data_IF_622120862385
#
_entry.id   IF_622120862385
#
_cell.length_a   1.000
_cell.length_b   1.000
_cell.length_c   1.000
_cell.angle_alpha   90.00
_cell.angle_beta   90.00
_cell.angle_gamma   90.00
#
_symmetry.space_group_name_H-M   'P 1'
#
loop_
_entity.id
_entity.type
_entity.pdbx_description
1 polymer ?
#
# COMPACT_ATOMS: atom_id res chain seq x y z
N UNK A 1 8.29 -23.11 2.53
CA UNK A 1 8.06 -22.26 1.04
C UNK A 1 6.71 -21.50 1.22
N UNK A 2 6.61 -20.46 1.15
CA UNK A 2 5.12 -19.81 0.85
C UNK A 2 4.67 -19.74 -0.48
N UNK A 3 3.84 -20.28 -0.59
CA UNK A 3 2.79 -20.22 -1.77
C UNK A 3 1.91 -18.70 -1.68
N UNK A 4 2.49 -17.84 -2.55
CA UNK A 4 1.80 -16.26 -2.66
C UNK A 4 0.40 -16.71 -3.30
N UNK A 5 -0.58 -17.75 -3.00
CA UNK A 5 -1.77 -16.99 -3.26
C UNK A 5 -2.45 -16.18 -2.97
N UNK A 6 -2.48 -15.29 -3.88
CA UNK A 6 -3.09 -13.99 -3.29
C UNK A 6 -3.25 -13.00 -4.63
N UNK A 7 -3.27 -13.17 -6.10
CA UNK A 7 -3.32 -11.85 -7.33
C UNK A 7 -4.42 -12.68 -7.97
N UNK A 8 -5.41 -12.53 -8.17
CA UNK A 8 -6.52 -12.67 -8.76
C UNK A 8 -5.78 -12.12 -10.54
N UNK A 9 -5.62 -13.31 -10.84
CA UNK A 9 -5.27 -13.49 -12.55
C UNK A 9 -6.35 -12.75 -13.28
N UNK A 10 -7.48 -11.27 -13.26
CA UNK A 10 -7.79 -10.78 -14.17
C UNK A 10 -7.26 -11.17 -15.71
N UNK A 11 -8.46 -11.39 -16.44
CA UNK A 11 -8.35 -11.74 -18.29
C UNK A 11 -8.02 -10.51 -18.28
N UNK A 12 -7.07 -10.13 -19.16
CA UNK A 12 -6.35 -8.83 -19.84
C UNK A 12 -5.72 -8.22 -18.67
N UNK A 13 -5.34 -8.84 -17.70
CA UNK A 13 -4.55 -7.88 -16.78
C UNK A 13 -2.90 -8.35 -17.57
N UNK A 14 -1.88 -6.88 -16.88
CA UNK A 14 -0.61 -6.97 -17.30
C UNK A 14 -0.22 -7.30 -15.64
N UNK A 15 0.93 -8.61 -16.33
CA UNK A 15 1.78 -8.66 -14.56
C UNK A 15 2.83 -7.60 -14.72
N UNK A 16 2.86 -7.50 -12.97
CA UNK A 16 4.09 -6.67 -12.57
C UNK A 16 5.20 -7.81 -12.07
N UNK A 17 6.21 -7.93 -12.55
CA UNK A 17 7.16 -8.70 -12.26
C UNK A 17 8.30 -7.82 -12.17
N UNK A 18 8.11 -7.13 -11.28
CA UNK A 18 9.31 -6.26 -10.42
C UNK A 18 8.98 -6.09 -8.81
N UNK A 19 9.63 -5.55 -7.88
CA UNK A 19 9.75 -5.54 -6.54
C UNK A 19 8.41 -4.70 -6.25
N UNK A 20 7.64 -5.13 -5.97
CA UNK A 20 6.08 -4.10 -4.93
C UNK A 20 6.81 -2.79 -4.51
N UNK A 21 7.37 -2.91 -3.63
CA UNK A 21 8.62 -1.38 -2.99
C UNK A 21 9.02 -0.34 -4.17
N UNK A 22 9.46 -0.85 -4.94
CA UNK A 22 10.09 -0.22 -6.11
C UNK A 22 9.57 0.09 -7.04
N UNK A 23 8.24 -0.89 -7.65
CA UNK A 23 7.25 -0.27 -9.00
C UNK A 23 5.83 0.41 -8.35
N UNK A 24 5.50 0.09 -6.82
CA UNK A 24 4.46 0.72 -6.30
C UNK A 24 4.67 2.34 -6.11
N UNK A 25 5.21 3.01 -6.30
CA UNK A 25 5.59 4.52 -6.01
C UNK A 25 5.62 5.20 -7.54
N UNK A 26 5.69 4.14 -8.18
CA UNK A 26 6.24 4.78 -10.22
C UNK A 26 4.56 4.48 -10.38
N UNK A 27 3.81 3.83 -10.38
CA UNK A 27 2.70 3.44 -10.38
C UNK A 27 1.62 4.29 -9.79
N UNK A 28 1.99 4.37 -8.83
CA UNK A 28 0.73 5.09 -7.91
C UNK A 28 1.09 7.01 -8.39
N UNK A 29 2.17 7.40 -8.54
CA UNK A 29 2.36 8.33 -9.50
C UNK A 29 1.64 8.82 -10.49
N UNK A 30 1.90 7.74 -11.71
CA UNK A 30 0.99 7.80 -12.94
C UNK A 30 -0.02 7.41 -12.99
N UNK A 31 -0.90 6.97 -12.28
CA UNK A 31 -2.66 6.82 -11.77
C UNK A 31 -2.94 8.02 -11.22
N UNK A 32 -2.34 8.70 -10.09
CA UNK A 32 -2.25 9.86 -9.90
C UNK A 32 -2.38 11.30 -10.81
N UNK A 33 -1.42 11.24 -11.42
CA UNK A 33 -1.15 12.17 -12.63
C UNK A 33 -2.24 11.61 -13.78
N UNK A 34 -2.75 10.86 -13.92
CA UNK A 34 -3.45 10.50 -15.11
C UNK A 34 -5.25 10.48 -14.35
N UNK A 35 -5.65 10.70 -13.22
CA UNK A 35 -7.03 10.76 -12.49
C UNK A 35 -6.63 12.66 -11.82
N UNK A 36 -6.03 13.51 -11.80
CA UNK A 36 -5.72 14.81 -11.89
C UNK A 36 -5.57 14.85 -10.11
N UNK A 37 -5.53 13.70 -9.37
CA UNK A 37 -5.20 13.68 -8.07
C UNK A 37 -4.00 14.15 -7.03
N UNK A 38 -4.15 14.36 -6.00
CA UNK A 38 -2.48 14.76 -5.35
C UNK A 38 -2.00 13.44 -4.68
N UNK A 39 -0.66 13.10 -4.56
CA UNK A 39 0.14 12.04 -4.02
C UNK A 39 -0.06 12.17 -2.45
N UNK A 40 -0.56 12.42 -1.83
CA UNK A 40 -0.14 12.74 -0.47
C UNK A 40 0.85 11.58 0.46
N UNK A 41 1.15 10.44 -0.15
CA UNK A 41 1.96 9.22 0.06
C UNK A 41 2.57 9.18 -0.50
N UNK A 42 4.05 8.75 -0.54
CA UNK A 42 4.44 7.23 -1.63
C UNK A 42 5.68 6.62 -0.48
N UNK A 43 5.55 5.28 -1.11
CA UNK A 43 6.68 4.42 -0.27
C UNK A 43 7.60 4.54 -0.62
N UNK A 44 8.84 3.83 0.80
CA UNK A 44 9.88 4.14 0.36
C UNK A 44 10.28 2.50 0.81
N UNK A 45 11.62 2.21 -0.06
CA UNK A 45 12.11 0.50 0.56
C UNK A 45 12.87 0.57 2.16
N UNK A 46 12.32 0.01 3.17
CA UNK A 46 12.95 -0.21 4.72
C UNK A 46 14.23 0.60 4.77
N UNK A 47 14.52 -0.43 3.96
CA UNK A 47 16.39 -0.67 4.04
C UNK A 47 17.00 0.89 3.71
N UNK A 48 16.46 1.74 3.37
CA UNK A 48 16.63 3.31 3.25
C UNK A 48 16.49 3.89 4.26
N UNK A 49 17.55 5.17 4.51
CA UNK A 49 17.27 6.15 5.18
C UNK A 49 16.03 6.91 5.22
N UNK A 50 15.01 6.86 3.90
CA UNK A 50 13.50 7.30 3.71
C UNK A 50 12.80 6.55 4.46
N UNK A 51 12.98 5.13 3.82
CA UNK A 51 11.96 4.45 4.54
C UNK A 51 11.90 3.92 6.16
N UNK A 52 13.42 4.44 6.67
CA UNK A 52 12.92 4.17 7.88
C UNK A 52 12.52 5.69 9.15
N UNK A 53 12.66 6.16 8.08
CA UNK A 53 12.40 7.90 8.77
C UNK A 53 10.08 7.61 8.61
N UNK A 54 10.00 7.03 7.39
CA UNK A 54 8.51 6.88 6.77
C UNK A 54 7.80 5.88 8.19
N UNK A 55 8.67 4.65 8.43
CA UNK A 55 8.52 3.96 9.00
C UNK A 55 8.21 4.06 10.52
N UNK A 56 9.08 5.62 11.47
CA UNK A 56 8.90 6.39 12.22
C UNK A 56 8.13 6.61 12.64
N UNK A 57 7.81 7.83 11.11
CA UNK A 57 6.42 8.69 11.36
C UNK A 57 5.77 7.56 11.25
N UNK A 58 5.11 6.62 10.69
CA UNK A 58 3.98 6.14 10.66
C UNK A 58 3.89 5.16 12.04
N UNK A 59 4.93 4.40 12.73
CA UNK A 59 4.80 4.28 14.16
C UNK A 59 4.38 5.20 15.12
N UNK A 60 4.34 6.05 14.71
CA UNK A 60 4.01 7.20 16.06
C UNK A 60 2.82 7.94 15.69
N UNK A 61 2.52 8.43 14.38
CA UNK A 61 1.05 9.13 13.79
C UNK A 61 0.21 8.25 14.01
N UNK A 62 0.28 6.78 13.32
CA UNK A 62 -0.85 5.83 12.80
C UNK A 62 -0.99 5.24 14.06
N UNK A 63 -2.65 5.66 14.59
CA UNK A 63 -3.28 4.67 16.05
C UNK A 63 -3.53 3.49 15.15
N UNK A 64 -3.30 2.65 15.50
CA UNK A 64 -3.87 0.92 15.45
C UNK A 64 -5.32 1.18 15.50
N UNK A 65 -5.91 0.83 14.47
CA UNK A 65 -7.16 0.36 14.19
C UNK A 65 -7.66 -0.35 15.74
N UNK A 66 -8.92 -0.20 16.47
CA UNK A 66 -9.86 -0.71 17.61
C UNK A 66 -10.34 -1.88 16.76
N UNK A 67 -9.95 -3.04 17.28
CA UNK A 67 -10.88 -4.47 16.94
C UNK A 67 -12.26 -4.49 17.39
N UNK A 68 -12.57 -3.58 18.65
CA UNK A 68 -14.12 -3.80 19.13
C UNK A 68 -14.79 -2.77 18.00
N UNK A 69 -14.15 -1.56 17.42
CA UNK A 69 -15.04 -0.80 16.45
C UNK A 69 -14.67 -1.31 15.10
N UNK A 70 -14.21 -2.21 14.44
CA UNK A 70 -14.07 -2.90 13.42
C UNK A 70 -15.72 -3.79 13.34
N UNK A 71 -15.42 -4.53 14.80
CA UNK A 71 -16.66 -5.78 14.38
C UNK A 71 -18.07 -4.56 14.76
N UNK A 72 -17.79 -3.98 15.12
CA UNK A 72 -19.59 -3.10 15.42
C UNK A 72 -19.77 -2.37 13.49
N UNK A 73 -18.66 -1.78 13.26
CA UNK A 73 -19.42 -1.39 11.66
C UNK A 73 -19.27 -2.80 10.49
N UNK A 74 -18.95 -3.75 10.82
CA UNK A 74 -18.88 -4.98 9.86
C UNK A 74 -19.90 -5.37 9.71
N UNK A 75 -21.10 -5.13 11.33
CA UNK A 75 -22.34 -5.92 11.16
C UNK A 75 -23.42 -4.78 10.93
N UNK A 76 -23.01 -3.77 10.25
CA UNK A 76 -24.43 -2.53 10.69
C UNK A 76 -24.31 -2.36 8.73
N UNK A 77 -23.62 -3.36 7.80
CA UNK A 77 -23.72 -3.22 6.44
C UNK A 77 -24.20 -4.19 5.56
#
# INVERSE_FOLDING_TARGET
RMEMSGFARLPKSLPITGDIGSVWPLMARKVCESLGIELGFISYPQQTGAGQRMREWIADQVRPYSKRTLKETCQTG
#
